data_IF_142637280248
#
_entry.id   IF_142637280248
#
_cell.length_a   1.000
_cell.length_b   1.000
_cell.length_c   1.000
_cell.angle_alpha   90.00
_cell.angle_beta   90.00
_cell.angle_gamma   90.00
#
_symmetry.space_group_name_H-M   'P 1'
#
loop_
_entity.id
_entity.type
_entity.pdbx_description
1 polymer ?
#
# COMPACT_ATOMS: atom_id res chain seq x y z
N UNK A 1 -9.41 -6.80 -19.00
CA UNK A 1 -10.28 -6.55 -17.25
C UNK A 1 -9.16 -6.72 -16.44
N UNK A 2 -8.99 -5.36 -16.02
CA UNK A 2 -7.54 -5.30 -15.34
C UNK A 2 -7.45 -5.58 -13.79
N UNK A 3 -6.18 -5.49 -13.24
CA UNK A 3 -6.38 -5.92 -11.86
C UNK A 3 -6.88 -5.17 -10.82
N UNK A 4 -6.98 -3.70 -11.10
CA UNK A 4 -8.05 -3.07 -10.32
C UNK A 4 -9.23 -4.06 -9.83
N UNK A 5 -10.05 -4.33 -11.12
CA UNK A 5 -11.04 -5.42 -10.95
C UNK A 5 -10.85 -6.31 -9.66
N UNK A 6 -9.77 -6.78 -9.90
CA UNK A 6 -9.15 -8.00 -8.73
C UNK A 6 -9.55 -7.34 -7.46
N UNK A 7 -8.59 -6.52 -7.33
CA UNK A 7 -8.55 -5.57 -5.95
C UNK A 7 -9.64 -5.37 -5.73
N UNK A 8 -10.87 -4.86 -6.58
CA UNK A 8 -11.83 -4.12 -5.99
C UNK A 8 -13.31 -5.51 -5.90
N UNK A 9 -13.01 -6.18 -6.38
CA UNK A 9 -14.00 -7.49 -6.96
C UNK A 9 -13.24 -8.86 -5.91
N UNK A 10 -14.21 -9.13 -4.24
CA UNK A 10 -14.03 -9.87 -3.18
C UNK A 10 -13.49 -11.33 -3.92
N UNK A 11 -12.42 -11.61 -4.61
CA UNK A 11 -12.21 -13.02 -4.58
C UNK A 11 -12.28 -14.07 -3.50
N UNK A 12 -13.37 -14.36 -3.17
CA UNK A 12 -13.03 -15.49 -2.11
C UNK A 12 -12.12 -16.01 -1.17
N UNK A 13 -11.77 -14.92 -0.46
CA UNK A 13 -11.14 -16.09 0.80
C UNK A 13 -11.81 -15.77 1.86
N UNK A 14 -12.97 -16.75 2.21
CA UNK A 14 -13.83 -17.53 3.12
C UNK A 14 -13.15 -17.22 4.61
N UNK A 15 -14.20 -16.29 5.23
CA UNK A 15 -14.05 -16.19 6.58
C UNK A 15 -13.04 -15.68 7.25
N UNK A 16 -12.89 -14.33 7.35
CA UNK A 16 -12.25 -13.28 8.13
C UNK A 16 -12.55 -11.54 8.03
N UNK A 17 -13.59 -11.08 6.98
CA UNK A 17 -14.03 -10.08 6.76
C UNK A 17 -14.79 -9.34 8.09
N UNK A 18 -14.63 -9.25 9.13
CA UNK A 18 -15.17 -8.18 10.37
C UNK A 18 -14.47 -7.37 10.70
N UNK A 19 -15.13 -5.89 10.16
CA UNK A 19 -14.82 -4.69 10.54
C UNK A 19 -13.39 -4.02 10.33
N UNK A 20 -13.76 -3.59 8.92
CA UNK A 20 -12.42 -2.28 7.86
C UNK A 20 -12.81 -1.03 8.48
N UNK A 21 -12.63 -0.59 9.35
CA UNK A 21 -13.11 1.11 9.95
C UNK A 21 -12.34 1.94 8.60
N UNK A 22 -12.37 3.05 8.40
CA UNK A 22 -11.45 3.80 7.44
C UNK A 22 -10.24 4.44 8.40
N UNK A 23 -9.31 3.41 8.26
CA UNK A 23 -7.66 3.89 8.95
C UNK A 23 -7.52 5.02 8.03
N UNK A 24 -6.95 6.20 8.38
CA UNK A 24 -6.48 7.26 7.77
C UNK A 24 -4.95 6.42 7.23
N UNK A 25 -4.65 6.90 6.15
CA UNK A 25 -3.88 6.43 5.77
C UNK A 25 -2.17 6.55 6.09
N UNK A 26 -2.43 7.80 6.66
CA UNK A 26 -1.73 9.03 7.33
C UNK A 26 -0.87 7.85 8.95
N UNK A 27 -2.10 7.52 9.67
CA UNK A 27 -1.20 6.28 10.51
C UNK A 27 -1.34 5.19 10.17
N UNK A 28 -1.26 4.84 9.08
CA UNK A 28 -0.69 3.61 9.01
C UNK A 28 1.41 3.95 8.59
N UNK A 29 1.09 4.77 7.58
CA UNK A 29 2.17 5.30 6.81
C UNK A 29 3.43 6.45 7.98
N UNK A 30 3.00 7.35 8.61
CA UNK A 30 3.70 8.30 9.63
C UNK A 30 4.36 7.25 10.33
N UNK A 31 4.20 6.17 11.27
CA UNK A 31 5.02 5.74 11.79
C UNK A 31 5.95 4.57 11.35
N UNK A 32 5.77 4.24 10.25
CA UNK A 32 6.59 3.74 9.41
C UNK A 32 8.12 4.76 9.00
N UNK A 33 7.64 5.69 8.29
CA UNK A 33 8.31 6.82 8.29
C UNK A 33 9.61 6.92 9.40
N UNK A 34 8.54 7.33 10.80
CA UNK A 34 9.40 7.24 11.99
C UNK A 34 10.76 6.20 12.18
N UNK A 35 10.20 5.26 12.19
CA UNK A 35 10.78 3.98 12.00
C UNK A 35 12.31 3.69 11.12
N UNK A 36 11.86 4.37 9.93
CA UNK A 36 13.09 4.18 9.20
C UNK A 36 13.83 5.85 9.53
N UNK A 37 13.62 6.45 10.17
CA UNK A 37 14.20 7.83 10.10
C UNK A 37 14.06 9.00 8.95
N UNK A 38 12.69 8.66 8.80
CA UNK A 38 12.56 9.45 7.31
C UNK A 38 11.33 10.48 7.60
N UNK A 39 11.34 11.31 6.78
CA UNK A 39 10.08 12.32 7.07
C UNK A 39 9.26 11.75 5.16
N UNK A 40 8.28 11.63 6.18
CA UNK A 40 6.61 11.56 4.67
C UNK A 40 7.57 12.61 3.81
N UNK A 41 7.02 11.92 2.42
CA UNK A 41 7.21 12.96 1.36
C UNK A 41 8.71 12.75 0.79
N UNK A 42 9.66 12.09 1.92
CA UNK A 42 10.95 12.52 1.63
C UNK A 42 11.84 11.18 1.05
N UNK A 43 11.02 10.03 1.07
CA UNK A 43 11.56 8.56 0.46
C UNK A 43 12.23 8.70 -1.08
N UNK A 44 13.12 8.32 -1.43
CA UNK A 44 13.48 7.96 -2.57
C UNK A 44 12.92 7.16 -3.43
N UNK A 45 13.14 7.55 -4.87
CA UNK A 45 12.26 6.68 -5.63
C UNK A 45 12.98 5.07 -6.00
N UNK A 46 14.17 4.71 -5.34
CA UNK A 46 15.10 3.84 -6.11
C UNK A 46 15.88 3.73 -4.61
N UNK A 47 16.34 2.44 -5.07
CA UNK A 47 16.70 1.26 -3.62
C UNK A 47 15.56 0.63 -3.05
N UNK A 48 16.02 0.15 -1.57
CA UNK A 48 15.03 -0.43 -0.86
C UNK A 48 13.69 0.39 -0.94
N UNK A 49 13.43 1.66 -0.46
CA UNK A 49 12.52 2.29 -0.46
C UNK A 49 11.40 2.62 -1.42
N UNK A 50 12.19 2.40 -2.50
CA UNK A 50 11.70 2.97 -4.14
C UNK A 50 11.49 1.55 -4.98
N UNK A 51 11.46 0.61 -4.09
CA UNK A 51 11.29 -0.98 -5.32
C UNK A 51 10.48 -0.93 -5.60
N UNK A 52 9.51 -2.25 -6.24
CA UNK A 52 8.64 -2.40 -7.13
C UNK A 52 7.37 -2.96 -5.74
N UNK A 53 8.19 -3.88 -4.88
CA UNK A 53 7.54 -3.92 -3.74
C UNK A 53 6.93 -3.06 -2.68
N UNK A 54 7.71 -2.33 -2.56
CA UNK A 54 7.60 -0.80 -1.62
C UNK A 54 6.32 0.13 -2.04
N UNK A 55 6.41 0.38 -3.74
CA UNK A 55 5.26 1.24 -4.21
C UNK A 55 4.32 0.32 -4.20
N UNK A 56 4.39 -0.98 -4.65
CA UNK A 56 3.00 -2.13 -4.78
C UNK A 56 2.01 -1.76 -2.87
N UNK A 57 3.20 -2.02 -2.12
CA UNK A 57 2.81 -2.03 -0.95
C UNK A 57 1.74 -1.02 -1.08
N UNK A 58 2.38 0.55 -0.70
CA UNK A 58 1.01 1.62 -0.47
C UNK A 58 0.49 1.49 -1.34
N UNK A 59 0.42 1.24 -2.72
CA UNK A 59 -1.34 1.01 -2.86
C UNK A 59 -1.69 -0.10 -3.12
N UNK A 60 -1.65 -0.90 -2.60
CA UNK A 60 -1.99 -2.16 -1.91
C UNK A 60 -2.83 -1.61 -0.50
N UNK A 61 -2.01 -0.90 0.49
CA UNK A 61 -2.80 -0.64 1.45
C UNK A 61 -3.53 0.54 1.25
N UNK A 62 -3.72 1.65 0.02
CA UNK A 62 -4.36 2.59 -0.24
C UNK A 62 -5.94 2.10 -0.95
N UNK A 63 -5.94 0.65 -1.69
CA UNK A 63 -7.15 0.47 -2.23
C UNK A 63 -7.57 -0.43 -1.11
N UNK A 64 -6.87 -0.63 -0.18
CA UNK A 64 -7.61 -1.47 1.17
C UNK A 64 -8.40 -0.84 2.38
N UNK A 65 -7.75 0.47 2.14
CA UNK A 65 -8.63 1.53 3.27
C UNK A 65 -10.06 1.88 2.54
N UNK A 66 -9.80 1.92 1.38
CA UNK A 66 -11.50 2.14 0.33
C UNK A 66 -12.50 1.17 1.10
N UNK A 67 -11.86 -0.25 1.08
CA UNK A 67 -12.51 -1.47 1.25
C UNK A 67 -13.70 -1.54 2.79
N UNK A 68 -14.95 -1.88 2.70
CA UNK A 68 -15.91 -1.01 3.72
C UNK A 68 -16.48 -2.98 3.62
N UNK A 69 -16.87 -3.53 4.64
CA UNK A 69 -17.97 -4.43 4.79
C UNK A 69 -19.35 -4.27 4.51
N UNK A 70 -20.02 -4.50 3.27
CA UNK A 70 -21.39 -3.90 2.74
C UNK A 70 -21.37 -2.79 2.31
N UNK A 71 -19.91 -2.63 2.27
CA UNK A 71 -19.91 -0.61 1.41
C UNK A 71 -20.33 -1.03 -0.22
N UNK A 72 -21.14 0.21 -0.71
CA UNK A 72 -20.93 0.21 -2.40
C UNK A 72 -19.69 0.24 -2.67
N UNK A 73 -19.90 -0.56 -4.33
CA UNK A 73 -18.39 -0.57 -4.86
C UNK A 73 -17.89 0.59 -4.77
N UNK A 74 -16.40 0.53 -5.00
CA UNK A 74 -15.58 1.71 -4.92
C UNK A 74 -15.44 1.53 -6.83
N UNK A 75 -15.09 3.09 -7.09
CA UNK A 75 -14.91 3.71 -8.32
C UNK A 75 -13.91 3.80 -8.49
N UNK A 76 -12.59 3.50 -9.69
CA UNK A 76 -11.11 3.34 -10.03
C UNK A 76 -10.90 4.59 -9.99
N UNK A 77 -11.85 5.57 -9.78
CA UNK A 77 -11.45 7.18 -9.56
C UNK A 77 -11.45 7.58 -8.19
N UNK A 78 -12.29 6.79 -7.26
CA UNK A 78 -12.00 7.06 -6.21
C UNK A 78 -10.60 6.03 -5.31
N UNK A 79 -10.68 4.81 -5.64
CA UNK A 79 -9.01 4.11 -5.58
C UNK A 79 -7.81 5.02 -5.93
N UNK A 80 -7.86 5.56 -7.11
CA UNK A 80 -6.81 6.58 -8.01
C UNK A 80 -6.62 7.49 -7.03
N UNK A 81 -7.70 8.24 -6.30
CA UNK A 81 -7.44 9.50 -6.09
C UNK A 81 -6.89 9.18 -4.68
N UNK A 82 -7.03 7.74 -3.75
CA UNK A 82 -6.55 7.39 -2.74
C UNK A 82 -5.34 7.12 -2.60
N UNK A 83 -4.81 6.22 -4.01
CA UNK A 83 -3.80 5.87 -4.13
C UNK A 83 -2.89 7.22 -4.71
N UNK A 84 -3.32 8.07 -5.28
CA UNK A 84 -1.99 9.49 -5.10
C UNK A 84 -2.11 10.10 -3.94
N UNK A 85 -3.02 10.43 -3.37
CA UNK A 85 -2.49 10.94 -1.77
C UNK A 85 -1.66 10.00 -0.99
N UNK A 86 -1.98 8.65 -1.23
CA UNK A 86 -0.90 7.78 -0.19
C UNK A 86 0.96 8.10 -0.83
N UNK A 87 0.75 7.93 -2.19
CA UNK A 87 2.47 8.25 -2.74
C UNK A 87 2.85 9.46 -2.79
N UNK A 88 1.89 10.68 -2.52
CA UNK A 88 1.75 12.24 -2.20
C UNK A 88 2.55 12.19 -0.83
N UNK A 89 2.22 11.53 0.08
CA UNK A 89 2.66 11.13 1.52
C UNK A 89 3.77 10.57 1.77
N UNK A 90 3.81 9.97 0.72
CA UNK A 90 5.38 8.67 0.50
C UNK A 90 6.22 9.10 -0.24
N UNK A 91 6.07 9.66 -1.55
CA UNK A 91 7.40 10.16 -2.24
C UNK A 91 7.34 11.60 -2.78
N UNK A 92 6.41 12.06 -2.25
CA UNK A 92 6.37 13.77 -2.29
C UNK A 92 5.72 14.06 -3.58
N UNK A 93 4.65 15.02 -3.71
CA UNK A 93 3.86 15.82 -4.47
C UNK A 93 4.22 15.66 -5.50
N UNK A 94 5.45 16.15 -6.03
CA UNK A 94 5.80 16.22 -7.46
C UNK A 94 6.33 14.92 -8.31
N UNK A 95 6.81 13.87 -7.80
CA UNK A 95 6.82 12.77 -8.07
C UNK A 95 5.81 11.66 -7.81
N UNK A 96 4.54 11.61 -6.83
CA UNK A 96 3.49 10.75 -7.04
C UNK A 96 3.15 10.21 -7.89
N UNK A 97 3.03 11.18 -8.79
CA UNK A 97 1.35 10.86 -10.07
C UNK A 97 2.67 9.94 -11.22
N UNK A 98 3.58 9.97 -11.23
CA UNK A 98 4.45 9.45 -12.28
C UNK A 98 4.77 8.07 -11.57
N UNK A 99 5.29 7.63 -10.28
CA UNK A 99 5.37 6.71 -9.68
C UNK A 99 3.70 6.30 -9.51
N UNK A 100 2.89 6.40 -9.50
CA UNK A 100 1.65 5.85 -9.17
C UNK A 100 1.18 5.17 -10.32
N UNK A 101 1.42 5.80 -11.55
CA UNK A 101 1.22 5.45 -12.89
C UNK A 101 1.98 4.18 -13.59
N UNK A 102 3.40 4.12 -12.94
CA UNK A 102 4.32 3.23 -13.28
C UNK A 102 3.69 2.19 -12.49
N UNK A 103 3.60 2.30 -11.21
CA UNK A 103 3.34 1.10 -10.49
C UNK A 103 1.94 0.23 -10.97
N UNK A 104 0.78 1.59 -11.60
CA UNK A 104 -0.23 0.81 -11.80
C UNK A 104 0.13 0.17 -13.18
N UNK A 105 0.93 0.35 -13.90
CA UNK A 105 0.76 -0.25 -15.24
C UNK A 105 1.79 -1.75 -15.04
N UNK A 106 3.03 -2.00 -14.29
CA UNK A 106 3.73 -3.01 -13.75
C UNK A 106 2.36 -3.52 -12.95
N UNK A 107 1.21 -2.98 -11.79
CA UNK A 107 0.32 -4.06 -11.83
C UNK A 107 -0.07 -4.64 -12.59
N UNK A 108 -0.63 -4.17 -13.54
CA UNK A 108 -1.46 -4.09 -14.44
C UNK A 108 -0.80 -5.80 -15.56
N UNK A 109 0.94 -5.45 -15.74
CA UNK A 109 1.87 -6.67 -16.58
C UNK A 109 2.14 -7.60 -15.61
N UNK A 110 1.09 -7.73 -14.15
CA UNK A 110 1.16 -8.66 -13.09
C UNK A 110 2.96 -8.89 -13.01
N UNK A 111 3.74 -7.84 -12.71
CA UNK A 111 4.93 -8.26 -12.03
C UNK A 111 5.02 -8.99 -10.87
N UNK A 112 5.44 -10.19 -10.06
CA UNK A 112 5.51 -10.59 -9.31
C UNK A 112 5.69 -10.02 -7.76
N UNK A 113 6.87 -9.14 -8.09
CA UNK A 113 7.41 -8.18 -6.70
C UNK A 113 6.23 -7.62 -6.37
N UNK A 114 5.53 -6.92 -7.77
CA UNK A 114 3.94 -5.61 -7.20
C UNK A 114 3.04 -6.42 -6.64
N UNK A 115 2.58 -7.73 -7.14
CA UNK A 115 1.78 -8.87 -7.07
C UNK A 115 2.20 -8.82 -5.20
N UNK A 116 2.85 -9.48 -5.16
CA UNK A 116 3.71 -9.84 -3.66
C UNK A 116 3.08 -8.07 -2.89
N UNK A 117 3.71 -7.03 -3.25
CA UNK A 117 3.38 -5.88 -1.99
C UNK A 117 1.93 -5.41 -2.09
N UNK A 118 1.46 -5.62 -3.27
CA UNK A 118 0.39 -5.10 -3.13
C UNK A 118 -0.70 -6.03 -2.43
N UNK A 119 -0.32 -7.18 -2.00
CA UNK A 119 -0.96 -8.19 -1.21
C UNK A 119 -0.80 -8.07 0.17
N UNK A 120 0.45 -7.79 0.67
CA UNK A 120 0.96 -7.66 1.83
C UNK A 120 0.39 -6.32 2.38
N UNK A 121 0.30 -5.21 1.24
CA UNK A 121 -0.15 -3.64 1.89
C UNK A 121 -1.20 -4.09 2.72
N UNK A 122 -2.37 -5.05 1.83
CA UNK A 122 -3.66 -5.20 1.90
C UNK A 122 -3.99 -5.39 3.04
N UNK A 123 -3.17 -6.86 3.36
CA UNK A 123 -3.29 -7.49 4.51
C UNK A 123 -2.76 -6.95 5.72
N UNK A 124 -1.48 -6.04 5.69
CA UNK A 124 -1.52 -5.42 6.88
C UNK A 124 -2.53 -4.38 7.41
N UNK A 125 -2.84 -3.83 6.16
CA UNK A 125 -3.63 -2.63 6.64
C UNK A 125 -5.27 -3.50 7.56
N UNK A 126 -5.54 -4.62 6.90
CA UNK A 126 -6.49 -5.42 7.32
C UNK A 126 -6.17 -5.26 9.16
N UNK A 127 -5.24 -5.90 8.89
CA UNK A 127 -4.57 -6.23 10.78
C UNK A 127 -4.43 -5.40 11.86
N UNK A 128 -4.01 -4.16 11.24
CA UNK A 128 -4.24 -2.69 11.58
C UNK A 128 -6.01 -2.56 11.99
N UNK A 129 -6.85 -2.67 11.50
CA UNK A 129 -8.15 -2.19 11.31
C UNK A 129 -8.67 -2.89 12.29
N UNK A 130 -8.32 -4.17 12.59
CA UNK A 130 -8.77 -5.26 13.16
C UNK A 130 -8.67 -5.04 14.94
N UNK A 131 -7.67 -4.10 14.85
CA UNK A 131 -6.99 -3.57 16.28
C UNK A 131 -5.65 -4.32 16.88
N UNK A 132 -5.01 -5.08 16.05
CA UNK A 132 -3.44 -5.64 16.33
C UNK A 132 -2.70 -4.74 16.45
N UNK A 133 -2.45 -4.42 17.87
CA UNK A 133 -1.22 -3.80 18.65
C UNK A 133 -0.05 -4.22 18.07
N UNK A 134 0.92 -4.31 16.97
CA UNK A 134 2.10 -4.19 17.28
C UNK A 134 1.94 -5.58 16.11
N UNK A 135 1.30 -5.44 15.24
CA UNK A 135 1.26 -6.27 13.46
C UNK A 135 2.84 -5.53 13.03
N UNK A 136 3.75 -5.97 12.93
CA UNK A 136 5.02 -5.59 12.39
C UNK A 136 4.55 -5.20 10.83
N UNK A 137 4.79 -4.16 10.73
CA UNK A 137 4.32 -3.05 9.28
C UNK A 137 5.39 -3.78 8.34
N UNK A 138 5.34 -4.80 7.35
CA UNK A 138 5.98 -5.60 6.72
C UNK A 138 6.90 -4.69 5.73
N UNK A 139 6.49 -3.32 5.60
CA UNK A 139 7.30 -1.84 4.61
C UNK A 139 8.27 -1.72 5.63
N UNK A 140 8.42 -0.98 7.02
CA UNK A 140 9.56 -0.90 7.35
C UNK A 140 10.25 -1.92 7.77
N UNK A 141 9.74 -3.41 8.10
CA UNK A 141 11.12 -4.37 8.47
C UNK A 141 11.76 -4.55 7.35
N UNK A 142 11.19 -5.29 5.94
CA UNK A 142 11.96 -5.32 4.68
C UNK A 142 13.06 -4.33 4.33
N UNK A 143 12.25 -2.99 4.35
CA UNK A 143 13.19 -2.04 3.72
C UNK A 143 14.45 -2.14 4.83
N UNK A 144 14.40 -1.93 5.98
CA UNK A 144 15.75 -2.12 6.73
C UNK A 144 16.36 -3.75 6.81
N UNK A 145 15.93 -4.46 6.89
CA UNK A 145 16.38 -5.84 5.96
C UNK A 145 17.53 -5.41 4.80
N UNK A 146 16.22 -4.74 3.81
CA UNK A 146 16.83 -4.86 2.51
C UNK A 146 18.28 -3.82 2.59
N UNK A 147 18.32 -2.66 3.15
CA UNK A 147 19.39 -1.72 3.21
C UNK A 147 20.14 -2.30 3.96
N UNK A 148 20.28 -2.98 4.93
CA UNK A 148 21.18 -3.98 6.01
C UNK A 148 22.25 -4.84 4.35
N UNK A 149 21.41 -4.84 4.05
CA UNK A 149 22.32 -6.40 3.19
C UNK A 149 22.75 -5.74 2.08
N UNK A 150 22.48 -4.17 1.73
CA UNK A 150 23.00 -3.66 0.82
C UNK A 150 24.56 -2.47 1.09
N UNK A 151 24.42 -2.54 3.00
CA UNK A 151 25.83 -2.21 3.31
C UNK A 151 27.13 -3.03 3.80
#
# INVERSE_FOLDING_TARGET
MGILNHLIAPRRAGAMHAALAQVPLGALLLPQFERLGRAAGRLPEGGPTGSAWSRAYVLGAACASLQQPGGAPISDQTCFATALDAFTLTYGARRARAILAATIAAAEAQEPEVEDGLLQGAADLALVAAGAPGASLHFATRIVEELAEAA
#
